data_IF_249822827054
#
_entry.id   IF_249822827054
#
_cell.length_a   1.000
_cell.length_b   1.000
_cell.length_c   1.000
_cell.angle_alpha   90.00
_cell.angle_beta   90.00
_cell.angle_gamma   90.00
#
_symmetry.space_group_name_H-M   'P 1'
#
loop_
_entity.id
_entity.type
_entity.pdbx_description
1 polymer ?
#
# COMPACT_ATOMS: atom_id res chain seq x y z
N UNK A 1 10.69 7.40 35.67
CA UNK A 1 10.96 6.14 35.93
C UNK A 1 12.22 5.53 34.99
N UNK A 2 13.23 4.43 36.01
CA UNK A 2 14.22 3.85 35.25
C UNK A 2 13.67 3.16 33.70
N UNK A 3 14.67 3.02 33.09
CA UNK A 3 14.58 2.30 31.84
C UNK A 3 14.04 0.61 31.69
N UNK A 4 14.71 0.28 32.96
CA UNK A 4 14.32 -1.53 33.33
C UNK A 4 13.10 -1.41 33.38
N UNK A 5 12.61 -0.87 34.41
CA UNK A 5 11.26 -0.35 35.11
C UNK A 5 9.98 -0.39 34.09
N UNK A 6 10.38 0.78 33.32
CA UNK A 6 9.40 1.01 31.99
C UNK A 6 9.41 -0.21 31.34
N UNK A 7 10.30 -0.91 30.75
CA UNK A 7 10.28 -2.16 30.00
C UNK A 7 9.59 -3.41 30.73
N UNK A 8 9.56 -3.52 31.90
CA UNK A 8 9.30 -4.24 32.43
C UNK A 8 7.23 -3.86 33.16
N UNK A 9 7.15 -2.81 32.67
CA UNK A 9 5.89 -1.87 33.11
C UNK A 9 4.97 -2.26 31.72
N UNK A 10 5.88 -1.90 30.72
CA UNK A 10 5.53 -1.86 29.38
C UNK A 10 4.90 -3.33 29.05
N UNK A 11 5.84 -4.62 29.26
CA UNK A 11 5.60 -6.18 29.42
C UNK A 11 4.56 -6.34 30.04
N UNK A 12 4.24 -6.05 31.15
CA UNK A 12 3.12 -6.35 32.26
C UNK A 12 1.65 -5.65 31.46
N UNK A 13 1.76 -4.79 31.27
CA UNK A 13 0.53 -4.06 30.40
C UNK A 13 -0.35 -4.60 29.19
N UNK A 14 1.09 -5.25 28.45
CA UNK A 14 1.19 -6.25 27.12
C UNK A 14 0.34 -7.26 27.49
N UNK A 15 0.55 -7.41 28.12
CA UNK A 15 0.10 -8.86 28.84
C UNK A 15 -1.53 -9.31 29.54
N UNK A 16 -1.90 -8.29 30.33
CA UNK A 16 -3.12 -7.75 30.84
C UNK A 16 -4.16 -7.23 29.92
N UNK A 17 -3.42 -5.97 29.09
CA UNK A 17 -4.84 -5.73 27.73
C UNK A 17 -4.49 -7.22 26.37
N UNK A 18 -3.71 -8.12 26.53
CA UNK A 18 -4.04 -8.96 25.26
C UNK A 18 -5.28 -9.31 25.05
N UNK A 19 -5.66 -9.88 26.22
CA UNK A 19 -7.39 -10.67 25.50
C UNK A 19 -8.32 -9.76 25.35
N UNK A 20 -7.98 -8.20 25.56
CA UNK A 20 -8.93 -7.48 24.79
C UNK A 20 -8.43 -7.30 23.26
N UNK A 21 -7.10 -7.18 23.48
CA UNK A 21 -7.23 -6.37 22.01
C UNK A 21 -6.80 -7.93 21.15
N UNK A 22 -6.57 -9.00 20.97
CA UNK A 22 -7.16 -10.29 20.74
C UNK A 22 -8.60 -9.93 20.06
N UNK A 23 -9.85 -9.75 21.37
CA UNK A 23 -11.13 -9.42 20.72
C UNK A 23 -11.22 -8.41 19.93
N UNK A 24 -10.93 -7.18 19.93
CA UNK A 24 -10.81 -5.94 19.06
C UNK A 24 -10.13 -6.71 17.57
N UNK A 25 -9.44 -7.46 17.44
CA UNK A 25 -8.43 -7.70 16.39
C UNK A 25 -9.56 -8.51 15.50
N UNK A 26 -10.63 -9.88 16.20
CA UNK A 26 -11.57 -10.70 15.82
C UNK A 26 -12.26 -10.02 15.71
N UNK A 27 -12.77 -8.43 16.21
CA UNK A 27 -14.06 -7.79 15.81
C UNK A 27 -13.79 -7.10 14.77
N UNK A 28 -12.44 -6.32 14.30
CA UNK A 28 -12.40 -5.99 12.84
C UNK A 28 -12.23 -6.79 11.69
N UNK A 29 -11.40 -8.27 12.20
CA UNK A 29 -11.43 -9.66 10.89
C UNK A 29 -13.07 -9.73 10.88
N UNK A 30 -13.48 -9.86 11.51
CA UNK A 30 -15.09 -10.32 11.01
C UNK A 30 -16.39 -9.40 10.48
N UNK A 31 -15.38 -8.04 10.69
CA UNK A 31 -16.44 -7.12 10.13
C UNK A 31 -15.04 -5.80 9.05
N UNK A 32 -15.02 -6.59 7.80
CA UNK A 32 -13.75 -5.88 7.21
C UNK A 32 -14.50 -5.29 6.10
N UNK A 33 -13.49 -3.96 5.97
CA UNK A 33 -14.51 -2.32 5.11
C UNK A 33 -13.56 -2.75 3.69
N UNK A 34 -13.99 -2.47 2.29
CA UNK A 34 -12.70 -2.27 1.58
C UNK A 34 -12.37 -0.81 1.81
N UNK A 35 -11.38 -0.26 0.93
CA UNK A 35 -10.30 0.94 0.57
C UNK A 35 -11.61 1.74 0.70
N UNK A 36 -11.25 3.10 1.35
CA UNK A 36 -12.40 4.35 1.39
C UNK A 36 -13.53 4.29 1.74
N UNK A 37 -13.93 3.02 2.35
CA UNK A 37 -15.44 2.83 2.86
C UNK A 37 -15.26 1.93 4.58
N UNK A 38 -13.97 2.43 4.82
CA UNK A 38 -13.73 1.87 6.51
C UNK A 38 -14.43 2.43 7.55
N UNK A 39 -16.07 2.51 7.57
CA UNK A 39 -16.89 3.63 8.02
C UNK A 39 -17.06 3.35 9.38
N UNK A 40 -17.29 1.89 9.41
CA UNK A 40 -18.02 1.14 10.99
C UNK A 40 -16.18 0.71 11.45
N UNK A 41 -15.29 0.49 10.70
CA UNK A 41 -13.57 0.18 11.11
C UNK A 41 -13.11 1.59 12.26
N UNK A 42 -13.53 2.84 10.87
CA UNK A 42 -12.84 3.78 12.00
C UNK A 42 -14.03 4.34 13.12
N UNK A 43 -15.50 4.19 13.24
CA UNK A 43 -16.12 4.32 13.94
C UNK A 43 -15.67 3.75 15.77
N UNK A 44 -15.22 2.54 15.37
CA UNK A 44 -15.05 1.65 16.41
C UNK A 44 -13.59 2.27 16.95
N UNK A 45 -12.70 2.32 15.69
CA UNK A 45 -11.41 2.73 16.27
C UNK A 45 -11.89 4.11 17.18
N UNK A 46 -12.21 4.45 17.12
CA UNK A 46 -12.71 6.39 17.64
C UNK A 46 -13.17 6.06 18.93
N UNK A 47 -14.50 5.01 18.30
CA UNK A 47 -14.71 4.55 20.42
C UNK A 47 -13.97 4.11 20.89
N UNK A 48 -13.08 3.10 20.53
CA UNK A 48 -11.97 2.46 21.59
C UNK A 48 -11.00 3.40 22.13
N UNK A 49 -10.48 4.75 21.16
CA UNK A 49 -10.11 5.81 21.73
C UNK A 49 -10.02 6.29 22.86
N UNK A 50 -11.84 6.54 22.92
CA UNK A 50 -12.58 7.40 23.76
C UNK A 50 -12.40 6.69 25.08
N UNK A 51 -12.81 5.38 25.04
CA UNK A 51 -12.86 4.23 25.85
C UNK A 51 -11.61 4.75 26.75
N UNK A 52 -10.22 4.56 25.92
CA UNK A 52 -9.25 4.26 26.57
C UNK A 52 -8.85 5.67 27.08
N UNK A 53 -9.58 6.78 26.57
CA UNK A 53 -9.45 8.74 27.10
C UNK A 53 -8.95 8.90 26.54
N UNK A 54 -8.06 9.16 25.26
CA UNK A 54 -7.98 9.49 23.84
C UNK A 54 -9.08 10.32 23.23
N UNK A 55 -9.53 11.70 23.33
CA UNK A 55 -10.10 12.20 23.29
C UNK A 55 -9.94 13.38 21.82
N UNK A 56 -8.70 13.77 22.01
CA UNK A 56 -8.48 14.90 20.72
C UNK A 56 -8.03 13.94 19.35
N UNK A 57 -9.10 13.99 18.83
CA UNK A 57 -9.00 13.23 17.68
C UNK A 57 -9.81 13.90 16.15
N UNK A 58 -9.12 13.71 15.66
CA UNK A 58 -9.72 14.43 14.00
C UNK A 58 -9.76 13.48 12.72
N UNK A 59 -11.00 13.35 12.41
CA UNK A 59 -11.00 12.47 10.70
C UNK A 59 -10.45 13.15 9.55
N UNK A 60 -9.62 12.75 9.48
CA UNK A 60 -8.62 13.21 7.60
C UNK A 60 -9.24 11.94 6.77
N UNK A 61 -8.98 12.16 5.48
CA UNK A 61 -9.02 11.68 4.36
C UNK A 61 -10.60 10.50 3.61
N UNK A 62 -11.65 11.14 4.39
CA UNK A 62 -12.78 10.51 4.71
C UNK A 62 -12.97 9.50 6.05
N UNK A 63 -12.33 8.45 5.53
CA UNK A 63 -12.79 7.18 6.82
C UNK A 63 -11.19 7.19 7.45
N UNK A 64 -10.14 7.47 7.27
CA UNK A 64 -9.10 7.95 8.22
C UNK A 64 -9.29 8.73 9.51
N UNK A 65 -8.48 8.63 10.56
CA UNK A 65 -8.38 8.94 11.83
C UNK A 65 -7.11 9.29 12.42
N UNK A 66 -6.60 10.95 12.60
CA UNK A 66 -5.80 11.43 13.56
C UNK A 66 -6.20 11.16 15.18
N UNK A 67 -5.32 10.81 15.90
CA UNK A 67 -5.37 11.22 17.58
C UNK A 67 -4.42 11.66 18.18
N UNK A 68 -4.48 12.31 19.54
CA UNK A 68 -3.47 12.77 19.80
C UNK A 68 -3.10 12.35 21.46
N UNK A 69 -1.99 12.04 21.86
CA UNK A 69 -1.74 11.79 23.09
C UNK A 69 -1.01 12.29 23.84
N UNK A 70 -0.79 13.49 24.66
CA UNK A 70 -0.26 14.18 25.73
C UNK A 70 0.67 13.80 26.70
N UNK A 71 1.52 13.57 26.45
CA UNK A 71 2.72 13.21 27.98
C UNK A 71 3.12 14.78 28.70
N UNK A 72 4.21 14.21 28.99
CA UNK A 72 4.98 15.55 29.71
C UNK A 72 5.25 16.54 29.15
N UNK A 73 5.56 18.03 28.93
CA UNK A 73 6.25 18.69 28.25
C UNK A 73 5.73 18.16 26.38
N UNK A 74 4.30 18.49 26.32
CA UNK A 74 4.05 18.28 24.79
C UNK A 74 4.80 18.08 23.31
N UNK A 75 4.80 19.56 23.94
CA UNK A 75 5.83 20.05 22.69
C UNK A 75 6.84 19.60 22.41
N UNK A 76 7.67 19.23 23.39
CA UNK A 76 9.24 18.76 23.14
C UNK A 76 9.19 17.41 22.11
N UNK A 77 8.55 16.84 21.61
CA UNK A 77 8.60 15.98 20.58
C UNK A 77 7.24 15.26 20.26
N UNK A 78 7.04 15.28 18.79
CA UNK A 78 6.27 14.67 18.32
C UNK A 78 6.64 13.29 17.23
N UNK A 79 5.81 12.09 17.87
CA UNK A 79 6.28 11.05 17.21
C UNK A 79 4.85 10.48 16.58
N UNK A 80 4.67 10.02 15.58
CA UNK A 80 3.54 9.37 14.73
C UNK A 80 3.47 8.16 14.98
N UNK A 81 2.63 7.12 15.17
CA UNK A 81 2.39 5.72 15.12
C UNK A 81 1.49 5.29 14.04
N UNK A 82 1.36 4.72 12.86
CA UNK A 82 0.63 4.41 11.94
C UNK A 82 0.18 3.01 11.91
N UNK A 83 -1.54 2.66 11.54
CA UNK A 83 -1.84 1.30 10.82
C UNK A 83 -3.31 1.62 9.82
N UNK A 84 -2.76 1.05 8.85
CA UNK A 84 -4.07 1.00 7.56
C UNK A 84 -5.45 0.11 8.32
N UNK A 85 -6.24 0.40 7.77
CA UNK A 85 -7.50 -0.29 8.49
C UNK A 85 -8.51 -1.26 7.06
N UNK A 86 -7.89 -1.18 5.86
CA UNK A 86 -8.93 -1.69 4.79
C UNK A 86 -8.66 -2.95 4.83
N UNK A 87 -9.53 -3.56 3.71
CA UNK A 87 -9.42 -4.80 3.32
C UNK A 87 -9.61 -4.83 2.29
N UNK A 88 -9.45 -6.17 1.44
CA UNK A 88 -9.04 -6.85 0.29
C UNK A 88 -10.73 -7.03 -0.30
N UNK A 89 -10.83 -7.30 -1.78
CA UNK A 89 -12.08 -7.72 -2.57
C UNK A 89 -11.55 -9.20 -2.69
N UNK A 90 -11.21 -9.93 -1.42
CA UNK A 90 -11.40 -11.45 -1.54
C UNK A 90 -12.22 -12.06 -0.43
N UNK A 91 -12.77 -13.17 -0.84
CA UNK A 91 -14.06 -14.37 -0.03
C UNK A 91 -13.08 -14.79 0.69
N UNK A 92 -13.24 -14.91 2.13
CA UNK A 92 -12.46 -15.60 3.01
C UNK A 92 -13.09 -17.16 2.78
N UNK A 93 -11.94 -18.18 2.76
CA UNK A 93 -12.22 -19.56 3.03
C UNK A 93 -11.85 -19.95 4.50
N UNK A 94 -11.44 -19.44 4.96
CA UNK A 94 -11.29 -19.83 6.51
C UNK A 94 -12.41 -19.96 7.52
N UNK A 95 -12.19 -21.42 8.29
CA UNK A 95 -13.40 -21.70 8.82
C UNK A 95 -12.66 -21.27 10.78
N UNK A 96 -13.47 -19.75 10.45
CA UNK A 96 -12.46 -19.78 12.13
C UNK A 96 -14.07 -19.73 12.91
N UNK A 97 -13.87 -19.07 14.45
CA UNK A 97 -15.52 -17.90 14.72
C UNK A 97 -15.49 -16.59 14.42
N UNK A 98 -14.46 -16.30 13.92
CA UNK A 98 -14.08 -15.21 13.61
C UNK A 98 -14.27 -14.38 11.93
N UNK A 99 -14.82 -15.80 11.39
CA UNK A 99 -14.38 -15.06 9.76
C UNK A 99 -15.02 -14.45 9.52
N UNK A 100 -14.64 -13.52 8.02
CA UNK A 100 -15.43 -12.12 7.66
C UNK A 100 -16.95 -12.68 8.01
N UNK A 101 -17.77 -11.78 7.83
CA UNK A 101 -19.74 -11.51 8.44
C UNK A 101 -19.85 -10.72 6.78
N UNK A 102 -18.60 -10.09 5.82
CA UNK A 102 -18.79 -9.24 4.94
C UNK A 102 -18.19 -10.37 3.53
N UNK A 103 -19.60 -11.16 3.09
CA UNK A 103 -19.16 -11.86 1.72
C UNK A 103 -18.65 -10.80 0.62
N UNK A 104 -16.86 -11.82 0.11
CA UNK A 104 -16.32 -11.44 -1.14
C UNK A 104 -15.37 -10.29 -0.35
N UNK A 105 -15.18 -9.73 1.38
CA UNK A 105 -14.24 -9.18 1.71
C UNK A 105 -13.49 -9.81 2.74
N UNK A 106 -12.26 -9.44 2.82
CA UNK A 106 -11.35 -10.34 3.79
C UNK A 106 -10.23 -9.47 4.41
N UNK A 107 -10.00 -9.18 5.46
CA UNK A 107 -8.31 -8.64 5.46
C UNK A 107 -7.48 -9.15 5.35
N UNK A 108 -6.84 -9.92 4.29
CA UNK A 108 -5.93 -10.93 3.90
C UNK A 108 -4.41 -10.01 3.95
N UNK A 109 -4.73 -9.08 4.06
CA UNK A 109 -3.20 -8.06 4.44
C UNK A 109 -2.54 -8.23 5.78
N UNK A 110 -3.76 -8.30 6.75
CA UNK A 110 -3.63 -8.76 7.99
C UNK A 110 -4.00 -6.91 8.66
N UNK A 111 -4.35 -5.75 8.01
CA UNK A 111 -4.71 -4.34 8.43
C UNK A 111 -5.50 -4.81 10.28
N UNK A 112 -6.43 -5.79 10.15
CA UNK A 112 -7.02 -5.80 11.35
C UNK A 112 -6.15 -6.11 12.65
N UNK A 113 -4.66 -7.01 12.37
CA UNK A 113 -3.67 -6.72 13.39
C UNK A 113 -3.02 -5.66 13.26
N UNK A 114 -2.51 -4.73 12.44
CA UNK A 114 -2.27 -3.76 12.23
C UNK A 114 -2.81 -2.45 13.18
N UNK A 115 -4.03 -2.42 12.78
CA UNK A 115 -5.24 -1.33 13.58
C UNK A 115 -5.32 -1.53 15.76
N UNK A 116 -5.37 -3.26 15.29
CA UNK A 116 -5.58 -3.69 16.96
C UNK A 116 -4.33 -3.57 17.60
N UNK A 117 -3.37 -3.64 16.94
CA UNK A 117 -2.11 -3.37 18.09
C UNK A 117 -1.67 -2.06 18.17
N UNK A 118 -2.09 -0.97 17.02
CA UNK A 118 -2.27 0.34 17.36
C UNK A 118 -2.89 0.97 18.41
N UNK A 119 -3.79 0.03 18.72
CA UNK A 119 -5.18 0.52 19.35
C UNK A 119 -4.72 -0.20 21.02
N UNK A 120 -3.43 -1.27 20.91
CA UNK A 120 -2.84 -1.88 22.29
C UNK A 120 -1.83 -0.95 22.48
N UNK A 121 -1.06 -0.48 21.64
CA UNK A 121 0.11 0.47 21.98
C UNK A 121 -0.78 1.68 22.41
N UNK A 122 -1.17 2.30 21.97
CA UNK A 122 -2.40 3.69 22.97
C UNK A 122 -3.03 3.39 23.99
N UNK A 123 -3.48 2.43 24.61
CA UNK A 123 -3.87 2.04 25.48
C UNK A 123 -3.10 1.55 26.76
N UNK A 124 -1.63 1.25 26.40
CA UNK A 124 -0.76 1.28 27.39
C UNK A 124 0.28 2.52 27.29
N UNK A 125 -0.10 3.19 26.57
CA UNK A 125 0.86 4.97 26.07
C UNK A 125 -0.14 5.39 27.56
N UNK A 126 -1.67 5.63 27.39
CA UNK A 126 -2.48 6.10 28.02
C UNK A 126 -2.21 5.86 29.63
N UNK A 127 -2.11 4.55 29.94
CA UNK A 127 -1.18 4.27 31.76
C UNK A 127 0.19 5.09 31.82
N UNK A 128 0.92 5.39 30.87
CA UNK A 128 2.67 5.69 31.00
C UNK A 128 2.28 7.41 30.66
N UNK A 129 1.26 7.92 30.26
CA UNK A 129 1.55 9.16 29.86
C UNK A 129 2.23 10.36 30.72
N UNK A 130 2.47 9.72 32.05
CA UNK A 130 3.21 10.48 32.84
C UNK A 130 4.84 9.83 33.34
N UNK A 131 5.43 8.92 32.28
CA UNK A 131 6.43 8.84 31.91
C UNK A 131 7.32 9.54 30.52
N UNK A 132 6.62 9.74 29.96
CA UNK A 132 7.66 10.37 28.87
C UNK A 132 6.92 11.56 28.62
N UNK A 133 8.05 12.20 27.32
CA UNK A 133 7.76 13.87 27.15
C UNK A 133 7.47 13.43 25.93
N UNK A 134 6.82 14.73 25.46
CA UNK A 134 5.84 15.49 23.77
C UNK A 134 4.87 14.67 23.75
N UNK A 135 4.22 14.23 22.80
CA UNK A 135 3.22 13.85 22.16
C UNK A 135 3.03 12.58 21.00
N UNK A 136 1.96 11.70 21.22
CA UNK A 136 2.38 10.59 20.40
C UNK A 136 1.33 10.86 19.46
N UNK A 137 0.96 10.71 18.43
CA UNK A 137 0.27 10.98 16.98
C UNK A 137 -0.39 9.33 16.74
N UNK A 138 -1.26 9.05 16.60
CA UNK A 138 -1.63 7.73 16.15
C UNK A 138 -2.60 8.13 14.95
N UNK A 139 -2.20 7.42 13.73
CA UNK A 139 -2.84 7.35 12.49
C UNK A 139 -3.41 6.57 11.65
N UNK A 140 -4.33 6.11 12.14
CA UNK A 140 -5.37 5.46 11.44
C UNK A 140 -5.52 5.88 9.97
N UNK A 141 -4.90 4.62 8.99
CA UNK A 141 -4.59 5.19 7.50
C UNK A 141 -6.07 4.40 7.11
N UNK A 142 -6.77 4.95 5.92
CA UNK A 142 -7.82 4.14 5.10
C UNK A 142 -6.88 3.90 4.36
N UNK A 143 -7.32 3.20 3.36
CA UNK A 143 -7.67 2.97 1.21
C UNK A 143 -5.81 2.94 1.26
N UNK A 144 -5.45 1.41 2.02
CA UNK A 144 -3.91 1.52 1.63
C UNK A 144 -3.81 1.08 0.03
N UNK A 145 -4.61 0.01 0.26
CA UNK A 145 -4.88 -1.16 -1.14
C UNK A 145 -5.23 -0.61 -2.20
N UNK A 146 -5.66 0.69 -2.55
CA UNK A 146 -6.29 1.14 -3.17
C UNK A 146 -5.92 2.72 -3.70
N UNK A 147 -5.05 2.79 -4.93
CA UNK A 147 -4.67 4.30 -5.28
C UNK A 147 -6.05 5.51 -5.18
N UNK A 148 -5.47 6.51 -5.22
CA UNK A 148 -3.93 6.95 -4.88
C UNK A 148 -3.70 7.30 -3.42
N UNK A 149 -4.27 6.35 -2.77
CA UNK A 149 -3.83 5.71 -1.14
C UNK A 149 -4.00 6.94 -0.22
N UNK A 150 -4.62 6.66 1.50
CA UNK A 150 -5.15 7.19 2.07
C UNK A 150 -3.98 7.55 2.44
N UNK A 151 -2.92 7.25 3.08
CA UNK A 151 -1.69 8.17 3.42
C UNK A 151 -1.20 9.87 2.50
N UNK A 152 -1.15 9.77 1.39
CA UNK A 152 -1.14 11.11 0.23
C UNK A 152 -2.09 11.63 0.95
N UNK A 153 -3.48 11.01 0.87
CA UNK A 153 -4.57 12.22 1.13
C UNK A 153 -4.47 12.86 2.10
N UNK A 154 -4.23 11.60 3.84
CA UNK A 154 -4.29 12.14 5.05
C UNK A 154 -2.83 13.30 4.79
N UNK A 155 -1.65 13.30 4.17
CA UNK A 155 -0.88 13.69 4.38
C UNK A 155 -0.81 15.55 3.40
N UNK A 156 -1.87 15.54 2.37
CA UNK A 156 -2.33 16.55 2.10
C UNK A 156 -3.07 17.31 2.93
N UNK A 157 -4.02 16.83 3.72
CA UNK A 157 -4.76 16.87 4.67
C UNK A 157 -4.38 17.75 6.12
N UNK A 158 -3.13 17.49 6.12
CA UNK A 158 -1.75 17.36 7.19
C UNK A 158 -1.69 17.03 8.43
N UNK A 159 -2.34 15.62 8.12
CA UNK A 159 -1.87 14.70 9.11
C UNK A 159 -1.03 14.55 9.94
N UNK A 160 0.28 14.77 9.52
CA UNK A 160 2.09 15.30 9.88
C UNK A 160 2.13 16.20 10.42
N UNK A 161 0.97 17.42 10.44
CA UNK A 161 1.11 18.55 10.74
C UNK A 161 -0.01 18.96 11.86
N UNK A 162 0.59 20.16 13.11
CA UNK A 162 -0.37 20.35 14.21
C UNK A 162 -0.32 19.05 14.86
N UNK A 163 -0.02 18.81 15.37
CA UNK A 163 1.71 18.94 15.64
C UNK A 163 2.61 18.69 14.75
N UNK A 164 3.40 19.00 14.51
CA UNK A 164 4.37 18.36 13.29
C UNK A 164 5.58 17.26 13.77
N UNK A 165 5.29 16.27 13.38
CA UNK A 165 5.88 14.83 13.50
C UNK A 165 7.09 14.64 13.15
N UNK A 166 8.01 14.29 13.81
CA UNK A 166 9.79 14.40 13.78
C UNK A 166 9.71 13.02 13.23
N UNK A 167 9.11 12.02 13.80
CA UNK A 167 9.01 10.42 13.30
C UNK A 167 8.16 9.88 12.96
N UNK A 168 7.75 8.99 12.20
CA UNK A 168 6.70 8.11 12.29
C UNK A 168 7.27 6.72 12.35
N UNK A 169 6.48 5.72 12.69
CA UNK A 169 6.70 4.40 12.95
C UNK A 169 5.17 3.76 12.54
N UNK A 170 5.40 2.74 11.45
CA UNK A 170 4.21 1.30 11.22
C UNK A 170 5.31 0.02 11.08
N UNK A 171 3.86 -0.92 10.87
CA UNK A 171 4.39 -2.27 11.28
C UNK A 171 3.60 -2.88 10.10
N UNK A 172 4.10 -4.07 9.89
CA UNK A 172 2.99 -4.94 9.27
C UNK A 172 3.53 -6.29 9.33
N UNK A 173 2.46 -7.29 9.36
CA UNK A 173 2.46 -8.31 9.84
C UNK A 173 2.95 -9.20 8.44
N UNK A 174 3.99 -10.51 8.75
CA UNK A 174 5.07 -10.84 8.15
C UNK A 174 4.85 -12.42 8.17
N UNK A 175 3.65 -13.13 7.47
CA UNK A 175 3.74 -14.66 7.50
C UNK A 175 4.90 -15.57 7.68
N UNK A 176 6.17 -14.53 6.71
CA UNK A 176 7.64 -15.39 6.47
C UNK A 176 8.55 -15.44 7.87
N UNK A 177 7.88 -14.58 9.00
CA UNK A 177 8.88 -14.20 10.16
C UNK A 177 8.07 -15.02 11.31
N UNK A 178 9.06 -16.04 12.08
CA UNK A 178 8.02 -16.35 12.96
C UNK A 178 7.66 -15.97 13.95
N UNK A 179 6.61 -16.32 14.73
CA UNK A 179 5.54 -16.10 15.93
C UNK A 179 6.80 -15.36 16.84
N UNK A 180 6.54 -13.98 17.37
CA UNK A 180 7.23 -13.53 18.53
C UNK A 180 8.96 -12.68 17.97
N UNK A 181 8.75 -13.17 16.61
CA UNK A 181 10.07 -12.08 16.25
C UNK A 181 9.47 -11.16 15.36
N UNK A 182 10.38 -10.09 15.51
CA UNK A 182 10.43 -8.74 14.95
C UNK A 182 11.74 -9.04 13.91
N UNK A 183 11.65 -7.80 12.41
CA UNK A 183 12.07 -7.68 11.74
C UNK A 183 12.64 -6.62 11.50
N UNK A 184 13.93 -5.87 11.22
CA UNK A 184 13.93 -4.21 10.64
C UNK A 184 15.16 -4.62 9.66
N UNK A 185 14.61 -3.48 8.80
CA UNK A 185 15.76 -3.13 7.98
C UNK A 185 16.17 -1.57 7.19
N UNK A 186 17.01 -1.27 7.50
CA UNK A 186 17.54 0.00 7.47
C UNK A 186 17.28 0.48 5.93
N UNK A 187 17.39 1.80 5.11
CA UNK A 187 17.62 2.28 3.72
C UNK A 187 16.60 1.56 2.82
N UNK A 188 16.97 1.25 1.77
CA UNK A 188 15.87 0.80 0.71
C UNK A 188 14.79 -0.15 1.30
N UNK A 189 13.79 -0.05 1.54
CA UNK A 189 12.54 -1.25 2.18
C UNK A 189 11.88 -2.04 1.04
N UNK A 190 10.68 -1.25 0.50
CA UNK A 190 10.50 -1.65 -0.71
C UNK A 190 10.53 -0.47 -2.20
N UNK A 191 10.17 -1.72 -3.06
CA UNK A 191 10.24 -0.61 -4.27
C UNK A 191 9.08 0.47 -4.63
N UNK A 192 9.35 1.14 -5.48
CA UNK A 192 7.41 1.43 -6.07
C UNK A 192 6.81 0.85 -6.90
N UNK A 193 5.48 1.57 -7.10
CA UNK A 193 4.59 0.62 -7.83
C UNK A 193 4.33 0.80 -9.01
N UNK A 194 4.22 0.99 -9.74
CA UNK A 194 3.62 1.38 -11.39
C UNK A 194 2.89 0.75 -11.67
N UNK A 195 1.10 1.02 -12.17
CA UNK A 195 0.41 -0.18 -13.18
C UNK A 195 0.52 0.66 -14.42
N UNK A 196 0.43 -0.75 -15.58
CA UNK A 196 0.68 0.08 -17.16
C UNK A 196 -0.66 -0.79 -17.74
N UNK A 197 -0.70 -0.22 -18.63
CA UNK A 197 -2.41 0.10 -18.88
C UNK A 197 -2.05 0.29 -20.65
N UNK A 198 -2.06 -0.48 -21.22
CA UNK A 198 -1.14 -0.35 -22.83
C UNK A 198 -2.38 -1.05 -23.61
N UNK A 199 -3.00 -0.08 -24.61
CA UNK A 199 -3.56 -0.46 -26.10
C UNK A 199 -2.92 -0.14 -27.38
N UNK A 200 -2.84 -1.71 -28.37
CA UNK A 200 -2.43 -1.63 -29.33
C UNK A 200 -3.30 -1.47 -30.52
N UNK A 201 -3.64 -0.60 -31.16
CA UNK A 201 -4.66 -0.23 -32.03
C UNK A 201 -4.03 -0.71 -33.71
N UNK A 202 -4.69 -1.38 -34.67
CA UNK A 202 -4.05 -1.81 -35.76
C UNK A 202 -5.56 -2.05 -36.56
N UNK A 203 -5.26 -2.72 -38.08
CA UNK A 203 -6.66 -2.79 -38.72
C UNK A 203 -6.42 -4.72 -38.79
N UNK A 204 -7.55 -5.46 -38.38
CA UNK A 204 -7.81 -6.37 -38.01
C UNK A 204 -8.30 -6.85 -39.66
N UNK A 205 -8.47 -8.25 -39.68
CA UNK A 205 -8.54 -8.74 -41.27
C UNK A 205 -8.26 -10.62 -41.13
N UNK A 206 -8.05 -10.69 -42.05
CA UNK A 206 -8.06 -12.21 -42.37
C UNK A 206 -6.27 -12.76 -42.38
N UNK A 207 -6.36 -13.61 -41.28
CA UNK A 207 -5.02 -13.84 -40.75
C UNK A 207 -4.23 -14.40 -42.32
N UNK A 208 -4.79 -15.36 -43.24
CA UNK A 208 -4.22 -15.49 -44.53
C UNK A 208 -4.17 -14.28 -45.93
N UNK A 209 -4.53 -13.03 -45.14
CA UNK A 209 -3.97 -11.90 -45.98
C UNK A 209 -3.73 -10.86 -45.30
N UNK A 210 -1.97 -11.52 -44.64
CA UNK A 210 -1.37 -10.07 -43.98
C UNK A 210 -0.70 -9.09 -44.77
N UNK A 211 -0.94 -9.19 -45.61
CA UNK A 211 -0.81 -7.51 -46.27
C UNK A 211 -2.00 -6.88 -46.71
N UNK A 212 -3.17 -7.06 -46.13
CA UNK A 212 -4.47 -5.87 -46.19
C UNK A 212 -4.20 -5.72 -44.45
N UNK A 213 -3.60 -6.06 -43.45
CA UNK A 213 -4.03 -6.08 -41.89
C UNK A 213 -2.66 -4.86 -41.72
N UNK A 214 -2.99 -4.43 -40.74
CA UNK A 214 -1.89 -4.17 -39.37
C UNK A 214 -2.44 -4.68 -38.49
N UNK A 215 -1.70 -5.73 -38.20
CA UNK A 215 -1.81 -6.53 -37.05
C UNK A 215 -1.31 -6.19 -35.53
N UNK A 216 -2.57 -6.20 -34.90
CA UNK A 216 -1.92 -5.32 -33.60
C UNK A 216 -1.63 -6.59 -32.58
N UNK A 217 -1.45 -7.94 -32.78
CA UNK A 217 -0.56 -8.58 -32.01
C UNK A 217 0.65 -9.04 -32.06
N UNK A 218 0.95 -8.87 -33.92
CA UNK A 218 2.68 -8.83 -33.87
C UNK A 218 2.86 -7.03 -33.30
N UNK A 219 2.11 -6.53 -33.49
CA UNK A 219 3.14 -5.13 -32.76
C UNK A 219 3.11 -5.05 -31.08
N UNK A 220 2.24 -5.80 -30.40
CA UNK A 220 1.86 -6.10 -29.11
C UNK A 220 3.07 -7.16 -28.14
N UNK A 221 3.25 -8.07 -29.03
CA UNK A 221 4.29 -9.04 -29.17
C UNK A 221 6.09 -7.85 -29.11
N UNK A 222 6.02 -7.02 -30.05
CA UNK A 222 6.96 -6.54 -30.25
C UNK A 222 7.13 -5.49 -29.03
N UNK A 223 6.65 -4.75 -28.86
CA UNK A 223 6.78 -3.80 -27.91
C UNK A 223 6.84 -4.50 -26.30
N UNK A 224 6.22 -5.66 -26.05
CA UNK A 224 6.80 -6.11 -25.05
C UNK A 224 7.93 -7.07 -24.77
N UNK A 225 8.79 -6.96 -26.16
CA UNK A 225 10.22 -7.63 -26.04
C UNK A 225 11.32 -6.98 -25.65
N UNK A 226 10.87 -5.33 -26.67
CA UNK A 226 11.58 -3.98 -26.43
C UNK A 226 11.60 -3.56 -25.49
N UNK A 227 10.40 -3.68 -24.62
CA UNK A 227 10.78 -2.90 -23.61
C UNK A 227 11.43 -3.55 -22.41
N UNK A 228 11.90 -4.93 -22.71
CA UNK A 228 12.49 -5.39 -21.63
C UNK A 228 13.87 -4.58 -21.53
N UNK A 229 14.44 -4.01 -22.65
CA UNK A 229 15.65 -3.40 -22.87
C UNK A 229 15.65 -1.98 -21.84
N UNK A 230 14.52 -1.63 -21.21
CA UNK A 230 14.32 -0.39 -20.57
C UNK A 230 15.18 -0.87 -19.19
N UNK A 231 14.59 -2.20 -18.82
CA UNK A 231 15.37 -2.57 -17.57
C UNK A 231 16.76 -3.57 -17.90
N UNK A 232 16.91 -3.85 -18.87
CA UNK A 232 18.56 -4.50 -19.03
C UNK A 232 19.27 -3.73 -19.99
N UNK A 233 19.06 -2.67 -20.36
CA UNK A 233 19.79 -1.44 -21.34
C UNK A 233 19.94 -0.05 -20.53
N UNK A 234 18.92 0.31 -20.81
CA UNK A 234 18.38 1.71 -20.07
C UNK A 234 18.80 1.80 -18.16
N UNK A 235 17.98 1.26 -17.42
CA UNK A 235 18.66 1.36 -16.31
C UNK A 235 20.17 0.78 -16.03
N UNK A 236 20.38 2.02 -15.02
CA UNK A 236 22.01 1.65 -14.09
C UNK A 236 21.99 0.42 -13.42
N UNK A 237 22.92 -0.49 -13.53
CA UNK A 237 23.25 -2.26 -13.34
C UNK A 237 22.76 -2.24 -11.87
N UNK A 238 23.19 -1.06 -11.00
CA UNK A 238 22.71 -1.05 -9.41
C UNK A 238 21.66 -0.89 -8.91
N UNK A 239 20.61 -0.47 -9.87
CA UNK A 239 19.43 -0.05 -9.89
C UNK A 239 18.33 -0.97 -10.44
N UNK A 240 18.21 -1.93 -9.03
CA UNK A 240 16.93 -3.00 -9.06
C UNK A 240 15.42 -2.50 -9.61
N UNK A 241 15.33 -3.38 -10.79
CA UNK A 241 13.83 -2.75 -11.57
C UNK A 241 13.33 -3.70 -12.11
N UNK A 242 12.22 -3.99 -12.58
CA UNK A 242 10.94 -5.05 -12.78
C UNK A 242 10.26 -4.40 -13.92
N UNK A 243 9.84 -4.69 -14.98
CA UNK A 243 8.87 -4.67 -15.76
C UNK A 243 8.11 -5.99 -16.57
N UNK A 244 6.89 -6.48 -16.25
CA UNK A 244 6.14 -7.45 -16.36
C UNK A 244 5.01 -7.05 -17.07
N UNK A 245 4.50 -7.55 -17.71
CA UNK A 245 3.19 -7.88 -18.15
C UNK A 245 2.49 -9.10 -18.00
N UNK A 246 1.16 -8.88 -16.98
CA UNK A 246 0.72 -10.10 -16.59
C UNK A 246 -1.17 -10.17 -17.17
N UNK A 247 -0.88 -9.40 -17.81
CA UNK A 247 -2.51 -9.50 -18.92
C UNK A 247 -2.49 -8.98 -20.02
N UNK A 248 -2.74 -9.99 -21.35
CA UNK A 248 -2.32 -9.68 -22.85
C UNK A 248 -4.39 -10.31 -23.31
N UNK A 249 -4.65 -9.33 -23.72
CA UNK A 249 -5.90 -9.63 -24.22
C UNK A 249 -6.12 -9.39 -25.78
N UNK A 250 -5.93 -10.56 -26.96
CA UNK A 250 -6.44 -10.38 -28.27
C UNK A 250 -7.35 -11.00 -28.78
N UNK A 251 -8.27 -10.45 -28.82
CA UNK A 251 -9.93 -11.31 -28.87
C UNK A 251 -10.26 -11.33 -30.72
N UNK A 252 -9.19 -12.20 -31.22
CA UNK A 252 -9.40 -12.69 -32.40
C UNK A 252 -9.72 -14.33 -32.71
N UNK A 253 -9.60 -14.62 -33.83
CA UNK A 253 -9.46 -16.71 -34.09
C UNK A 253 -8.47 -17.13 -34.31
N UNK A 254 -8.82 -18.05 -35.09
CA UNK A 254 -7.63 -18.74 -35.64
C UNK A 254 -6.89 -18.43 -36.72
N UNK A 255 -8.14 -17.67 -37.79
CA UNK A 255 -7.82 -16.99 -38.80
C UNK A 255 -8.49 -15.66 -38.86
N UNK A 256 -8.61 -14.99 -37.98
CA UNK A 256 -8.92 -13.73 -37.75
C UNK A 256 -8.24 -12.71 -36.48
N UNK A 257 -7.48 -12.18 -37.43
CA UNK A 257 -6.49 -10.76 -36.50
C UNK A 257 -7.78 -9.98 -36.11
N UNK A 258 -7.71 -9.33 -34.81
CA UNK A 258 -7.97 -8.37 -34.00
C UNK A 258 -8.09 -6.94 -34.49
N UNK A 259 -8.83 -6.24 -34.51
CA UNK A 259 -8.65 -4.44 -34.35
C UNK A 259 -7.67 -4.26 -33.09
N UNK A 260 -7.68 -4.68 -32.03
CA UNK A 260 -6.59 -3.99 -31.10
C UNK A 260 -6.22 -5.56 -30.21
N UNK A 261 -5.36 -4.70 -29.43
CA UNK A 261 -4.78 -5.68 -27.94
C UNK A 261 -4.47 -4.54 -26.91
N UNK A 262 -5.14 -5.34 -26.00
CA UNK A 262 -4.93 -4.25 -24.39
C UNK A 262 -4.20 -5.13 -23.81
N UNK A 263 -3.13 -4.64 -22.80
CA UNK A 263 -1.85 -5.48 -21.87
C UNK A 263 -2.12 -4.62 -20.85
N UNK A 264 -2.14 -5.49 -19.49
CA UNK A 264 -1.82 -4.77 -18.26
C UNK A 264 -0.02 -5.12 -17.68
N UNK A 265 0.44 -4.21 -17.01
CA UNK A 265 1.29 -4.58 -16.58
C UNK A 265 1.74 -3.77 -15.60
N UNK A 266 2.94 -4.00 -14.96
CA UNK A 266 3.61 -3.57 -13.81
C UNK A 266 5.02 -2.62 -14.04
N UNK A 267 5.30 -1.67 -13.13
CA UNK A 267 6.80 -1.41 -13.21
C UNK A 267 6.97 -1.51 -12.35
N UNK A 268 8.58 -1.48 -11.78
CA UNK A 268 9.19 -1.47 -10.09
C UNK A 268 9.99 -1.65 -9.60
N UNK A 269 11.02 -0.05 -9.14
CA UNK A 269 12.02 0.21 -9.20
C UNK A 269 12.30 0.63 -7.56
N UNK A 270 14.12 1.07 -7.32
CA UNK A 270 14.20 1.46 -6.32
C UNK A 270 14.76 2.94 -6.24
N UNK A 271 14.44 3.81 -7.47
CA UNK A 271 15.13 5.34 -7.82
C UNK A 271 14.18 5.36 -8.87
N UNK A 272 13.76 7.12 -7.58
CA UNK A 272 12.50 8.06 -8.15
C UNK A 272 12.46 8.66 -8.88
N UNK A 273 14.21 8.93 -9.70
CA UNK A 273 14.41 9.64 -10.67
C UNK A 273 14.72 8.94 -12.16
N UNK A 274 14.96 7.89 -11.56
CA UNK A 274 15.05 6.25 -12.74
C UNK A 274 13.65 6.02 -12.98
N UNK A 275 12.76 5.93 -12.72
CA UNK A 275 11.63 5.55 -12.21
C UNK A 275 10.84 6.55 -12.94
N UNK A 276 10.61 8.19 -13.25
CA UNK A 276 10.12 9.22 -14.09
C UNK A 276 11.01 8.94 -15.46
N UNK A 277 12.39 8.99 -15.84
CA UNK A 277 12.56 8.32 -17.00
C UNK A 277 12.26 7.44 -17.94
N UNK A 278 11.99 5.98 -16.56
CA UNK A 278 11.66 4.83 -17.17
C UNK A 278 10.27 5.32 -17.85
N UNK A 279 9.47 5.51 -17.41
CA UNK A 279 7.83 5.93 -17.51
C UNK A 279 7.70 6.71 -19.07
N UNK A 280 8.96 7.74 -19.12
CA UNK A 280 8.99 8.27 -20.36
C UNK A 280 9.63 7.54 -21.98
N UNK A 281 10.42 6.75 -21.44
CA UNK A 281 11.23 5.92 -22.33
C UNK A 281 10.19 4.64 -23.04
N UNK A 282 9.32 4.07 -21.84
CA UNK A 282 8.60 3.27 -21.85
C UNK A 282 7.18 3.28 -22.97
N UNK A 283 7.07 4.57 -22.25
CA UNK A 283 5.59 5.21 -23.29
C UNK A 283 6.18 5.84 -25.00
N UNK A 284 7.32 6.17 -24.69
CA UNK A 284 7.99 7.01 -26.36
C UNK A 284 8.36 5.61 -27.78
N UNK A 285 8.91 4.37 -26.35
CA UNK A 285 9.35 3.10 -27.35
C UNK A 285 8.15 2.71 -27.67
N UNK A 286 6.98 2.30 -27.37
CA UNK A 286 5.73 1.66 -27.40
C UNK A 286 4.73 2.48 -28.45
N UNK A 287 4.84 3.67 -28.52
CA UNK A 287 4.36 4.48 -29.15
C UNK A 287 5.31 4.17 -30.68
N UNK A 288 6.43 4.28 -30.59
CA UNK A 288 7.48 5.01 -31.78
C UNK A 288 7.27 3.32 -32.61
N UNK A 289 7.04 1.91 -31.90
CA UNK A 289 7.26 0.95 -32.01
C UNK A 289 5.44 0.55 -32.71
N UNK A 290 4.80 0.88 -32.32
CA UNK A 290 3.11 1.02 -33.08
C UNK A 290 3.57 1.79 -34.35
N UNK A 291 3.85 2.98 -33.89
CA UNK A 291 4.49 3.92 -35.52
C UNK A 291 5.02 3.27 -36.47
N UNK A 292 6.00 3.20 -36.48
CA UNK A 292 6.93 1.93 -36.99
C UNK A 292 6.28 1.33 -37.83
N UNK A 293 5.51 0.31 -37.38
CA UNK A 293 4.31 -0.85 -37.80
C UNK A 293 3.43 -0.81 -38.29
N UNK A 294 2.74 0.75 -38.58
CA UNK A 294 1.46 1.20 -39.06
C UNK A 294 0.26 1.50 -38.12
N UNK A 295 0.52 1.31 -36.78
CA UNK A 295 -0.47 1.14 -35.90
C UNK A 295 -0.62 2.14 -34.77
N UNK A 296 -0.89 1.97 -33.65
CA UNK A 296 -1.35 3.10 -32.79
C UNK A 296 -1.00 2.44 -31.20
N UNK A 297 -0.23 3.51 -30.72
CA UNK A 297 -0.52 2.67 -29.10
C UNK A 297 -0.80 3.65 -28.28
N UNK A 298 -1.61 3.81 -27.33
CA UNK A 298 -1.66 4.34 -26.21
C UNK A 298 -1.51 3.59 -24.96
N UNK A 299 -0.59 4.36 -24.18
CA UNK A 299 0.13 3.71 -23.14
C UNK A 299 -0.10 5.09 -21.93
N UNK A 300 -1.08 4.29 -21.35
CA UNK A 300 -0.94 5.06 -19.56
C UNK A 300 -0.31 4.43 -18.74
N UNK A 301 0.27 5.06 -17.97
CA UNK A 301 0.78 5.18 -16.22
C UNK A 301 0.06 5.62 -15.36
N UNK A 302 0.29 4.26 -14.07
CA UNK A 302 -1.08 4.82 -13.14
C UNK A 302 -0.02 4.97 -12.40
N UNK A 303 1.00 6.36 -11.89
CA UNK A 303 1.83 5.82 -10.59
C UNK A 303 1.67 5.56 -9.47
N UNK A 304 1.85 4.34 -8.79
CA UNK A 304 1.29 4.40 -7.40
C UNK A 304 2.37 4.86 -6.17
N UNK A 305 2.57 3.82 -5.73
CA UNK A 305 3.59 4.24 -3.95
C UNK A 305 4.75 4.51 -4.61
N UNK A 306 5.20 5.74 -3.72
CA UNK A 306 6.80 5.92 -3.73
C UNK A 306 7.97 4.89 -3.04
N UNK A 307 9.19 4.92 -3.72
CA UNK A 307 9.99 3.56 -2.74
C UNK A 307 10.19 4.09 -1.11
N UNK A 308 10.26 2.86 -0.52
CA UNK A 308 10.14 2.78 0.62
C UNK A 308 11.36 2.67 1.60
N UNK A 309 11.96 3.84 1.64
CA UNK A 309 13.45 4.08 2.42
C UNK A 309 13.18 4.45 4.24
N UNK A 310 13.28 3.18 4.92
CA UNK A 310 13.23 3.21 6.23
C UNK A 310 14.67 4.28 6.83
N UNK A 311 14.44 5.16 7.96
CA UNK A 311 15.64 5.71 8.27
C UNK A 311 16.68 5.23 9.29
N UNK A 312 17.71 5.50 9.00
CA UNK A 312 19.08 4.29 9.24
C UNK A 312 19.02 4.63 11.07
N UNK A 313 18.92 5.93 11.20
CA UNK A 313 19.23 5.92 12.89
C UNK A 313 18.19 5.80 13.74
N UNK A 314 16.70 5.42 12.67
CA UNK A 314 15.58 4.76 13.58
C UNK A 314 15.34 3.71 13.25
N UNK A 315 15.60 2.88 13.06
CA UNK A 315 15.66 1.14 12.46
C UNK A 315 17.10 1.16 13.14
#
# INVERSE_FOLDING_TARGET
>A
MPDHLLKEKIKSLSKEFLPEIISVRRHIHANPELSFQEHKTVAYVLQKLTEFGITEQKKAAGTGLVALLKGKNADKKVIALRADMDALPITEKNNVEYCSKNDGVMHACGHDVHTSSLLGAAKILVQLKDNFEGTIKFIFQPGEEKLPGGASLMIKEGALKNPDAKSIIGQHVMPQIETGKVGFRSGLYMASTDELYVTVKGRGGHGAMPHLNIDPVMIAADIIVSLQQIVSRSAQPIIPSVLSFGKVIANGATNIIPDEVYMEGTFRTFDEKWRSAAHDKMKMMAEKIAEGMGGKCDFRIERGYPVLKNDEALT
#
